data_IF_549346721039
#
_entry.id   IF_549346721039
#
_cell.length_a   1.000
_cell.length_b   1.000
_cell.length_c   1.000
_cell.angle_alpha   90.00
_cell.angle_beta   90.00
_cell.angle_gamma   90.00
#
_symmetry.space_group_name_H-M   'P 1'
#
loop_
_entity.id
_entity.type
_entity.pdbx_description
1 polymer ?
#
# COMPACT_ATOMS: atom_id res chain seq x y z
N UNK A 1 5.79 9.51 -30.75
CA UNK A 1 6.48 8.63 -30.08
C UNK A 1 5.47 8.22 -28.60
N UNK A 2 5.06 6.86 -28.29
CA UNK A 2 3.93 6.84 -27.92
C UNK A 2 4.89 6.19 -26.13
N UNK A 3 4.83 7.17 -25.23
CA UNK A 3 5.44 7.04 -23.72
C UNK A 3 5.47 5.23 -23.53
N UNK A 4 6.01 4.57 -22.95
CA UNK A 4 5.70 3.23 -22.10
C UNK A 4 5.13 3.78 -20.93
N UNK A 5 3.91 3.53 -20.60
CA UNK A 5 3.38 3.58 -19.21
C UNK A 5 4.43 1.78 -18.58
N UNK A 6 5.13 2.04 -17.84
CA UNK A 6 5.79 1.57 -17.04
C UNK A 6 5.30 0.80 -16.57
N UNK A 7 3.93 -0.64 -16.30
CA UNK A 7 3.56 -1.44 -15.62
C UNK A 7 4.16 -1.61 -14.57
N UNK A 8 3.69 -0.76 -13.11
CA UNK A 8 4.00 -2.11 -12.07
C UNK A 8 4.33 -3.23 -12.08
N UNK A 9 5.11 -4.25 -11.95
CA UNK A 9 4.83 -5.28 -11.66
C UNK A 9 3.88 -6.04 -11.05
N UNK A 10 2.86 -6.58 -11.85
CA UNK A 10 1.96 -7.70 -12.15
C UNK A 10 1.98 -8.25 -10.50
N UNK A 11 3.24 -9.07 -10.39
CA UNK A 11 3.81 -9.97 -8.90
C UNK A 11 3.72 -9.18 -7.77
N UNK A 12 3.45 -8.42 -7.49
CA UNK A 12 3.57 -7.45 -6.17
C UNK A 12 2.13 -7.45 -5.61
N UNK A 13 1.33 -6.76 -6.50
CA UNK A 13 -0.35 -6.84 -6.76
C UNK A 13 -0.94 -8.26 -6.06
N UNK A 14 -0.58 -9.03 -7.49
CA UNK A 14 -0.93 -10.69 -6.94
C UNK A 14 -0.93 -10.98 -5.86
N UNK A 15 0.27 -10.81 -4.95
CA UNK A 15 0.80 -11.53 -3.18
C UNK A 15 0.13 -10.94 -2.65
N UNK A 16 -0.07 -9.47 -2.96
CA UNK A 16 -1.10 -8.60 -1.78
C UNK A 16 -2.37 -9.32 -1.60
N UNK A 17 -3.25 -8.92 -3.08
CA UNK A 17 -4.55 -9.97 -3.09
C UNK A 17 -4.67 -11.12 -2.61
N UNK A 18 -3.78 -12.17 -2.82
CA UNK A 18 -3.52 -13.28 -2.18
C UNK A 18 -3.08 -13.34 -0.83
N UNK A 19 -2.61 -12.38 -0.43
CA UNK A 19 -2.39 -12.44 1.71
C UNK A 19 -3.75 -11.52 1.92
N UNK A 20 -4.26 -11.01 1.40
CA UNK A 20 -5.49 -10.24 1.74
C UNK A 20 -6.92 -11.96 1.73
N UNK A 21 -6.65 -12.41 0.61
CA UNK A 21 -7.77 -13.43 0.48
C UNK A 21 -7.47 -14.20 1.76
N UNK A 22 -6.44 -14.66 2.39
CA UNK A 22 -5.59 -15.36 3.26
C UNK A 22 -6.42 -15.18 4.99
N UNK A 23 -6.62 -13.93 4.77
CA UNK A 23 -7.56 -13.69 6.08
C UNK A 23 -8.51 -15.31 6.58
N UNK A 24 -8.44 -15.60 6.50
CA UNK A 24 -9.77 -16.42 7.16
C UNK A 24 -10.11 -16.14 8.60
N UNK A 25 -11.40 -15.23 8.54
CA UNK A 25 -12.18 -14.57 9.71
C UNK A 25 -13.01 -15.79 9.89
N UNK A 26 -12.93 -16.35 11.16
CA UNK A 26 -13.59 -17.21 11.74
C UNK A 26 -15.02 -17.31 11.85
N UNK A 27 -15.62 -16.05 11.34
CA UNK A 27 -17.33 -16.07 10.86
C UNK A 27 -17.45 -16.18 9.30
N UNK A 28 -16.27 -16.59 8.33
CA UNK A 28 -16.34 -16.89 6.86
C UNK A 28 -16.59 -18.23 6.99
N UNK A 29 -18.06 -18.41 6.58
CA UNK A 29 -18.67 -19.75 5.72
C UNK A 29 -18.60 -19.61 4.41
N UNK A 30 -17.81 -18.90 3.99
CA UNK A 30 -17.66 -19.32 2.27
C UNK A 30 -16.40 -19.95 2.22
N UNK A 31 -16.80 -21.02 1.12
CA UNK A 31 -15.98 -21.69 1.21
C UNK A 31 -14.58 -21.17 -0.42
N UNK A 32 -13.60 -21.70 -0.32
CA UNK A 32 -12.21 -20.86 -0.55
C UNK A 32 -12.56 -21.10 -2.05
N UNK A 33 -13.45 -21.93 -2.98
CA UNK A 33 -13.25 -21.92 -4.26
C UNK A 33 -14.68 -21.47 -4.25
N UNK A 34 -15.55 -20.89 -4.14
CA UNK A 34 -16.53 -19.73 -4.11
C UNK A 34 -15.71 -18.33 -4.07
N UNK A 35 -14.74 -17.97 -3.13
CA UNK A 35 -13.95 -16.63 -2.96
C UNK A 35 -13.05 -16.61 -3.89
N UNK A 36 -12.57 -17.51 -4.56
CA UNK A 36 -11.79 -17.31 -5.56
C UNK A 36 -12.56 -16.80 -7.05
N UNK A 37 -13.31 -18.20 -7.33
CA UNK A 37 -14.29 -17.65 -8.22
C UNK A 37 -15.07 -16.26 -8.43
N UNK A 38 -15.64 -15.83 -7.69
CA UNK A 38 -15.80 -14.25 -7.41
C UNK A 38 -14.74 -13.16 -7.64
N UNK A 39 -13.65 -13.39 -7.22
CA UNK A 39 -12.33 -12.87 -7.57
C UNK A 39 -11.72 -12.63 -8.80
N UNK A 40 -11.44 -14.03 -9.38
CA UNK A 40 -11.43 -14.43 -10.68
C UNK A 40 -12.12 -13.20 -11.70
N UNK A 41 -13.42 -13.56 -11.85
CA UNK A 41 -14.04 -12.21 -12.77
C UNK A 41 -14.02 -11.27 -12.84
N UNK A 42 -13.25 -10.48 -11.37
CA UNK A 42 -13.63 -9.15 -11.35
C UNK A 42 -11.89 -8.45 -11.98
N UNK A 43 -11.74 -7.50 -12.29
CA UNK A 43 -10.27 -6.78 -12.99
C UNK A 43 -10.08 -6.01 -11.57
N UNK A 44 -8.51 -5.66 -11.93
CA UNK A 44 -8.00 -4.82 -10.29
C UNK A 44 -8.70 -3.54 -10.19
N UNK A 45 -9.63 -2.77 -11.54
CA UNK A 45 -9.83 -1.78 -11.42
C UNK A 45 -11.01 -1.60 -10.30
N UNK A 46 -12.44 -2.98 -10.17
CA UNK A 46 -13.59 -3.17 -9.64
C UNK A 46 -12.57 -3.25 -8.19
N UNK A 47 -11.86 -3.46 -8.18
CA UNK A 47 -10.96 -3.27 -6.65
C UNK A 47 -10.15 -2.01 -6.13
N UNK A 48 -10.25 -1.22 -6.81
CA UNK A 48 -9.19 0.22 -6.81
C UNK A 48 -10.58 1.16 -6.36
N UNK A 49 -11.20 0.63 -4.90
CA UNK A 49 -12.29 1.40 -4.20
C UNK A 49 -11.42 2.81 -3.15
N UNK A 50 -10.31 2.84 -2.92
CA UNK A 50 -9.38 4.10 -2.27
C UNK A 50 -8.53 4.91 -3.42
N UNK A 51 -8.67 6.24 -2.80
CA UNK A 51 -7.77 6.96 -3.44
C UNK A 51 -6.53 6.84 -2.43
N UNK A 52 -5.60 6.11 -2.61
CA UNK A 52 -4.30 6.22 -1.55
C UNK A 52 -4.49 7.60 -1.29
N UNK A 53 -3.49 8.19 -0.25
CA UNK A 53 -3.23 9.29 0.19
C UNK A 53 -1.70 9.03 -0.76
N UNK A 54 -1.92 10.54 -1.44
CA UNK A 54 -0.64 11.02 -2.44
C UNK A 54 0.21 12.17 -1.10
N UNK A 55 1.59 12.20 -0.76
CA UNK A 55 1.90 13.20 -0.72
C UNK A 55 3.20 14.11 -1.38
N UNK A 56 3.73 14.96 -1.77
CA UNK A 56 4.92 15.24 -2.20
C UNK A 56 5.85 15.10 -1.22
N UNK A 57 7.22 14.74 -2.53
CA UNK A 57 8.02 14.02 -1.98
C UNK A 57 9.41 14.87 -0.72
N UNK A 58 9.13 16.38 -0.92
CA UNK A 58 9.40 16.76 -0.16
C UNK A 58 8.52 17.30 1.27
N UNK A 59 7.45 16.57 1.31
CA UNK A 59 6.66 16.59 2.28
C UNK A 59 7.07 15.64 3.89
N UNK A 60 6.75 16.97 5.08
CA UNK A 60 7.36 16.51 6.25
C UNK A 60 7.09 14.84 7.04
N UNK A 61 8.00 14.14 7.35
CA UNK A 61 7.68 13.05 7.33
C UNK A 61 7.26 12.63 8.87
N UNK A 62 7.00 13.79 9.66
CA UNK A 62 5.76 13.77 11.43
C UNK A 62 4.34 14.08 10.39
N UNK A 63 4.36 15.04 9.31
CA UNK A 63 2.93 14.93 8.76
C UNK A 63 2.58 14.21 7.81
N UNK A 64 3.45 13.03 7.23
CA UNK A 64 3.53 11.70 6.78
C UNK A 64 2.73 10.76 7.77
N UNK A 65 3.11 11.26 8.89
CA UNK A 65 3.16 9.87 9.95
C UNK A 65 1.96 10.58 10.54
N UNK A 66 1.48 11.69 10.54
CA UNK A 66 -0.09 11.54 11.13
C UNK A 66 -1.48 11.95 9.94
N UNK A 67 -0.80 11.91 9.14
CA UNK A 67 -1.47 11.32 8.16
C UNK A 67 -1.98 9.75 7.72
N UNK A 68 -0.65 9.31 8.05
CA UNK A 68 -1.08 7.30 8.27
C UNK A 68 -2.12 7.42 9.36
N UNK A 69 -1.51 8.18 10.74
CA UNK A 69 -2.40 7.63 11.45
C UNK A 69 -4.21 8.35 11.66
N UNK A 70 -4.01 9.44 11.18
CA UNK A 70 -5.99 10.40 10.81
C UNK A 70 -6.45 9.48 9.79
N UNK A 71 -5.70 9.05 8.88
CA UNK A 71 -6.85 8.03 7.64
C UNK A 71 -7.02 6.70 7.76
N UNK A 72 -6.27 5.75 9.02
CA UNK A 72 -5.79 4.72 9.23
C UNK A 72 -5.51 4.14 7.96
N UNK A 73 -4.85 5.42 7.00
CA UNK A 73 -4.28 4.52 6.07
C UNK A 73 -3.26 3.57 5.93
N UNK A 74 -3.24 2.07 5.32
CA UNK A 74 -2.08 1.25 4.80
C UNK A 74 -0.53 1.52 4.15
N UNK A 75 -0.66 2.97 3.53
CA UNK A 75 0.24 2.95 2.59
C UNK A 75 -0.10 4.56 2.32
N UNK A 76 0.85 5.26 2.05
CA UNK A 76 0.75 6.30 1.59
C UNK A 76 1.85 6.67 0.23
N UNK A 77 1.45 7.13 -1.02
CA UNK A 77 2.07 7.55 -1.69
C UNK A 77 2.90 8.54 -2.17
N UNK A 78 4.53 8.36 -2.40
CA UNK A 78 5.37 9.48 -2.62
C UNK A 78 5.19 9.93 -4.11
N UNK A 79 5.12 11.25 -4.28
CA UNK A 79 4.99 12.10 -6.03
C UNK A 79 6.34 12.88 -5.30
N UNK A 80 6.88 12.89 -6.89
CA UNK A 80 7.40 14.21 -7.79
C UNK A 80 7.11 14.53 -8.87
N UNK A 81 6.89 15.68 -8.98
CA UNK A 81 6.78 16.47 -10.09
C UNK A 81 5.92 15.41 -11.30
N UNK A 82 4.41 14.96 -10.52
CA UNK A 82 3.78 14.36 -11.36
C UNK A 82 4.44 12.38 -11.21
N UNK A 83 5.58 11.97 -10.99
CA UNK A 83 5.76 11.17 -10.75
C UNK A 83 5.97 10.16 -9.73
N UNK A 84 5.35 8.89 -9.50
CA UNK A 84 5.21 8.14 -8.05
C UNK A 84 6.64 8.06 -7.92
N UNK A 85 7.63 8.15 -7.27
CA UNK A 85 8.81 8.26 -6.31
C UNK A 85 8.41 6.81 -5.55
N UNK A 86 7.72 6.46 -4.75
CA UNK A 86 7.50 5.55 -3.64
C UNK A 86 6.55 5.42 -3.29
N UNK A 87 6.38 4.53 -1.57
CA UNK A 87 5.39 4.33 -1.02
C UNK A 87 5.76 4.46 0.64
N UNK A 88 5.53 4.54 1.30
CA UNK A 88 5.66 5.01 2.80
C UNK A 88 4.23 3.85 3.46
N UNK A 89 4.68 3.24 4.35
CA UNK A 89 3.88 2.30 5.16
C UNK A 89 4.55 2.62 6.71
N UNK A 90 3.23 2.32 7.68
CA UNK A 90 3.27 2.67 8.82
C UNK A 90 4.71 2.07 9.30
N UNK A 91 5.20 0.12 9.26
CA UNK A 91 5.99 -0.04 9.11
C UNK A 91 7.68 0.53 9.39
N UNK A 92 7.73 1.11 8.28
CA UNK A 92 9.10 1.60 7.53
C UNK A 92 9.30 2.51 8.35
N UNK A 93 7.97 3.81 8.79
CA UNK A 93 8.58 4.99 9.54
C UNK A 93 8.97 4.24 10.98
N UNK A 94 8.17 3.77 11.33
CA UNK A 94 7.75 3.15 12.56
C UNK A 94 9.58 2.45 12.53
N UNK A 95 9.98 1.33 12.11
CA UNK A 95 11.19 1.53 12.22
C UNK A 95 12.65 2.49 11.66
N UNK A 96 12.46 3.37 10.47
CA UNK A 96 13.40 4.50 10.71
C UNK A 96 13.82 5.34 12.07
N UNK A 97 12.22 5.65 12.65
CA UNK A 97 12.43 6.31 13.56
C UNK A 97 13.12 5.25 15.03
N UNK A 98 13.06 4.37 14.99
CA UNK A 98 13.84 3.82 15.84
C UNK A 98 15.15 3.39 15.57
N UNK A 99 15.56 3.02 14.26
CA UNK A 99 17.12 3.28 14.07
C UNK A 99 17.76 5.14 14.59
N UNK A 100 17.08 5.36 13.92
CA UNK A 100 17.62 6.72 14.07
C UNK A 100 17.83 6.83 16.01
N UNK A 101 17.10 6.53 16.64
CA UNK A 101 17.09 6.92 18.02
C UNK A 101 18.29 5.87 18.65
N UNK A 102 18.49 4.68 18.26
CA UNK A 102 19.20 3.15 18.34
C UNK A 102 20.64 3.32 17.54
N UNK A 103 20.91 4.11 16.68
CA UNK A 103 22.29 3.78 16.07
C UNK A 103 22.66 4.97 15.86
N UNK A 104 22.16 6.22 16.77
CA UNK A 104 22.82 7.31 16.83
C UNK A 104 22.31 7.91 18.16
N UNK A 105 23.00 7.43 19.51
CA UNK A 105 23.27 8.18 20.53
C UNK A 105 23.81 9.53 20.30
N UNK A 106 23.08 10.58 20.86
CA UNK A 106 23.61 11.60 21.06
C UNK A 106 24.72 11.47 22.46
#
# INVERSE_FOLDING_TARGET
MKKRREIIPSLKLKTYIISCLCLRRIDDQEPLEAKINRLLDRSAIDFATWKAAIVPMKKDIGEVAALLGKKRAGIVLVEENGVLKGTIIPNELIRNVFRKQILLPG
#
